data_IF_008442571918
#
_entry.id   IF_008442571918
#
_cell.length_a   1.000
_cell.length_b   1.000
_cell.length_c   1.000
_cell.angle_alpha   90.00
_cell.angle_beta   90.00
_cell.angle_gamma   90.00
#
_symmetry.space_group_name_H-M   'P 1'
#
loop_
_entity.id
_entity.type
_entity.pdbx_description
1 polymer ?
2 non-polymer ?
3 water ?
#
# COMPACT_ATOMS: atom_id res chain seq x y z
N UNK A 4 3.76 24.39 -11.38
CA UNK A 4 4.58 24.96 -10.27
C UNK A 4 4.68 24.02 -9.06
N UNK A 5 4.14 22.82 -9.18
CA UNK A 5 4.17 21.89 -8.06
C UNK A 5 2.79 21.68 -7.47
N UNK A 6 2.49 20.42 -7.16
CA UNK A 6 1.19 20.08 -6.59
C UNK A 6 1.53 19.03 -5.52
N UNK A 7 1.17 19.27 -4.24
CA UNK A 7 1.50 18.23 -3.25
C UNK A 7 0.80 16.91 -3.56
N UNK A 8 1.36 15.79 -3.05
CA UNK A 8 0.76 14.50 -3.30
C UNK A 8 -0.63 14.35 -2.71
N UNK A 9 -1.50 13.61 -3.38
CA UNK A 9 -2.77 13.25 -2.77
C UNK A 9 -3.14 11.82 -3.11
N UNK A 10 -3.52 11.04 -2.09
CA UNK A 10 -4.03 9.69 -2.29
C UNK A 10 -5.48 9.89 -2.68
N UNK A 11 -5.85 9.43 -3.86
CA UNK A 11 -7.18 9.70 -4.35
C UNK A 11 -8.19 8.60 -4.01
N UNK A 12 -7.75 7.35 -3.93
CA UNK A 12 -8.61 6.25 -3.49
C UNK A 12 -7.79 5.11 -2.90
N UNK A 13 -8.15 4.70 -1.69
CA UNK A 13 -7.61 3.55 -1.01
C UNK A 13 -8.76 3.06 -0.12
N UNK A 14 -9.01 1.75 -0.10
CA UNK A 14 -10.08 1.27 0.77
C UNK A 14 -9.69 1.41 2.25
N UNK A 15 -10.67 1.58 3.12
CA UNK A 15 -10.40 1.61 4.56
C UNK A 15 -10.21 0.21 5.16
N UNK A 16 -10.86 -0.80 4.58
CA UNK A 16 -10.81 -2.17 5.11
C UNK A 16 -10.89 -3.14 3.98
N UNK A 17 -10.11 -4.23 4.05
CA UNK A 17 -10.21 -5.34 3.13
C UNK A 17 -10.12 -6.68 3.90
N UNK A 18 -11.03 -7.60 3.62
CA UNK A 18 -10.96 -8.98 4.13
C UNK A 18 -10.74 -9.91 2.97
N UNK A 19 -9.77 -10.80 3.15
CA UNK A 19 -9.49 -11.83 2.15
C UNK A 19 -9.24 -13.18 2.86
N UNK A 20 -9.59 -14.27 2.22
CA UNK A 20 -9.35 -15.60 2.78
C UNK A 20 -7.85 -15.92 2.86
N UNK A 21 -7.46 -16.62 3.93
CA UNK A 21 -6.10 -17.12 4.08
C UNK A 21 -5.71 -17.98 2.88
N UNK A 22 -4.51 -17.79 2.36
CA UNK A 22 -4.00 -18.59 1.26
C UNK A 22 -4.15 -17.97 -0.12
N UNK A 23 -4.96 -16.92 -0.26
CA UNK A 23 -5.12 -16.26 -1.57
C UNK A 23 -4.06 -15.19 -1.81
N UNK A 24 -3.99 -14.69 -3.04
CA UNK A 24 -3.20 -13.49 -3.36
C UNK A 24 -4.04 -12.26 -2.99
N UNK A 25 -3.48 -11.38 -2.17
CA UNK A 25 -4.11 -10.10 -1.90
C UNK A 25 -3.46 -9.04 -2.78
N UNK A 26 -4.27 -8.16 -3.34
CA UNK A 26 -3.81 -7.06 -4.17
C UNK A 26 -4.48 -5.82 -3.58
N UNK A 27 -3.69 -4.83 -3.19
CA UNK A 27 -4.26 -3.57 -2.69
C UNK A 27 -3.74 -2.46 -3.57
N UNK A 28 -4.66 -1.75 -4.20
CA UNK A 28 -4.29 -0.69 -5.12
C UNK A 28 -4.75 0.66 -4.63
N UNK A 29 -4.01 1.65 -5.10
CA UNK A 29 -4.23 3.02 -4.71
C UNK A 29 -3.84 3.89 -5.88
N UNK A 30 -4.73 4.80 -6.25
CA UNK A 30 -4.41 5.82 -7.21
C UNK A 30 -3.92 7.05 -6.45
N UNK A 31 -2.91 7.73 -6.98
CA UNK A 31 -2.44 8.99 -6.40
C UNK A 31 -2.12 10.01 -7.46
N UNK A 32 -1.96 11.26 -7.01
CA UNK A 32 -1.61 12.38 -7.87
C UNK A 32 -0.52 13.24 -7.19
N UNK A 33 0.19 14.05 -7.96
CA UNK A 33 1.22 14.90 -7.39
C UNK A 33 2.14 15.35 -8.49
N UNK A 34 2.73 16.52 -8.33
CA UNK A 34 3.70 17.02 -9.29
C UNK A 34 4.83 17.67 -8.53
N UNK A 35 6.03 17.09 -8.61
CA UNK A 35 6.39 15.87 -9.33
C UNK A 35 5.80 14.60 -8.71
N UNK A 36 5.97 13.51 -9.45
CA UNK A 36 5.49 12.20 -9.04
C UNK A 36 5.99 11.94 -7.62
N UNK A 37 5.08 11.64 -6.70
CA UNK A 37 5.51 11.39 -5.33
C UNK A 37 6.34 10.11 -5.13
N UNK A 38 7.29 10.13 -4.20
CA UNK A 38 7.90 8.90 -3.67
C UNK A 38 6.83 8.16 -2.85
N UNK A 39 6.81 6.84 -2.94
CA UNK A 39 5.76 5.99 -2.34
C UNK A 39 6.40 5.08 -1.30
N UNK A 40 5.85 5.07 -0.09
CA UNK A 40 6.27 4.13 0.95
C UNK A 40 5.06 3.38 1.50
N UNK A 41 5.17 2.07 1.54
CA UNK A 41 4.21 1.24 2.25
C UNK A 41 4.86 0.81 3.57
N UNK A 42 4.08 0.80 4.65
CA UNK A 42 4.59 0.37 5.95
C UNK A 42 3.53 -0.36 6.77
N UNK A 43 4.03 -1.14 7.73
CA UNK A 43 3.22 -1.91 8.65
C UNK A 43 4.09 -1.92 9.90
N UNK A 44 3.56 -1.41 11.00
CA UNK A 44 4.25 -1.46 12.30
C UNK A 44 5.54 -0.67 12.41
N UNK A 45 5.60 0.49 11.77
CA UNK A 45 6.79 1.34 11.82
C UNK A 45 7.97 0.79 11.03
N UNK A 46 7.67 -0.11 10.10
CA UNK A 46 8.68 -0.75 9.27
C UNK A 46 8.24 -0.68 7.83
N UNK A 47 9.16 -0.29 6.96
CA UNK A 47 8.88 -0.16 5.55
C UNK A 47 8.81 -1.52 4.89
N UNK A 48 7.81 -1.69 4.04
CA UNK A 48 7.68 -2.88 3.22
C UNK A 48 8.50 -2.69 1.94
N UNK A 49 9.35 -3.67 1.62
CA UNK A 49 10.13 -3.65 0.38
C UNK A 49 9.70 -4.81 -0.51
N UNK A 50 9.73 -4.62 -1.83
CA UNK A 50 9.46 -5.72 -2.78
C UNK A 50 10.47 -6.83 -2.54
N UNK A 51 10.04 -8.07 -2.65
CA UNK A 51 10.93 -9.23 -2.56
C UNK A 51 10.77 -9.95 -3.87
N UNK A 52 11.80 -9.93 -4.67
CA UNK A 52 11.70 -10.51 -6.00
C UNK A 52 11.50 -12.03 -5.94
N UNK A 53 12.09 -12.73 -4.96
CA UNK A 53 11.82 -14.18 -4.76
C UNK A 53 11.06 -14.47 -3.45
N UNK A 54 10.14 -13.58 -3.10
CA UNK A 54 9.32 -13.76 -1.89
C UNK A 54 7.87 -13.45 -2.18
N UNK A 55 7.09 -13.28 -1.11
CA UNK A 55 5.62 -13.18 -1.18
C UNK A 55 5.11 -11.73 -1.32
N UNK A 56 5.90 -10.77 -0.86
CA UNK A 56 5.51 -9.34 -0.89
C UNK A 56 6.14 -8.63 -2.11
N UNK A 57 5.30 -7.95 -2.87
CA UNK A 57 5.71 -7.26 -4.08
C UNK A 57 4.99 -5.93 -4.14
N UNK A 58 5.71 -4.88 -4.53
CA UNK A 58 5.13 -3.52 -4.65
C UNK A 58 5.39 -3.10 -6.08
N UNK A 59 4.35 -2.72 -6.78
CA UNK A 59 4.49 -2.25 -8.18
C UNK A 59 4.08 -0.81 -8.21
N UNK A 60 5.04 0.07 -8.52
CA UNK A 60 4.77 1.51 -8.54
C UNK A 60 4.85 2.03 -9.96
N UNK A 61 3.81 2.73 -10.41
CA UNK A 61 3.85 3.46 -11.68
C UNK A 61 3.71 4.93 -11.36
N UNK A 62 3.61 5.77 -12.39
CA UNK A 62 3.54 7.23 -12.16
C UNK A 62 2.27 7.71 -11.46
N UNK A 63 1.19 6.93 -11.46
CA UNK A 63 0.00 7.33 -10.69
C UNK A 63 -0.74 6.21 -9.91
N UNK A 64 -0.13 5.03 -9.82
CA UNK A 64 -0.72 3.88 -9.13
C UNK A 64 0.36 3.19 -8.35
N UNK A 65 0.00 2.69 -7.17
CA UNK A 65 0.88 1.77 -6.46
C UNK A 65 0.05 0.59 -6.03
N UNK A 66 0.62 -0.60 -6.21
CA UNK A 66 -0.03 -1.84 -5.82
C UNK A 66 0.82 -2.67 -4.85
N UNK A 67 0.20 -3.04 -3.73
CA UNK A 67 0.78 -3.99 -2.78
C UNK A 67 0.22 -5.37 -3.11
N UNK A 68 1.11 -6.32 -3.38
CA UNK A 68 0.66 -7.67 -3.66
C UNK A 68 1.28 -8.55 -2.60
N UNK A 69 0.46 -9.38 -1.99
CA UNK A 69 0.93 -10.41 -1.06
C UNK A 69 0.41 -11.75 -1.53
N UNK A 70 1.32 -12.62 -1.98
CA UNK A 70 0.96 -13.95 -2.46
C UNK A 70 0.78 -14.90 -1.27
N UNK A 71 -0.15 -15.85 -1.38
CA UNK A 71 -0.36 -16.85 -0.33
C UNK A 71 -0.46 -16.19 1.07
N UNK A 72 -1.47 -15.34 1.22
CA UNK A 72 -1.61 -14.51 2.41
C UNK A 72 -1.87 -15.38 3.66
N UNK A 73 -1.20 -15.04 4.77
CA UNK A 73 -1.27 -15.80 6.02
C UNK A 73 -1.86 -14.91 7.09
N UNK A 74 -2.28 -15.48 8.22
CA UNK A 74 -2.88 -14.66 9.29
C UNK A 74 -1.91 -13.63 9.79
N UNK A 75 -0.64 -14.00 9.82
CA UNK A 75 0.40 -13.09 10.29
C UNK A 75 0.55 -11.85 9.42
N UNK A 76 0.03 -11.89 8.21
CA UNK A 76 0.12 -10.75 7.29
C UNK A 76 -0.95 -9.70 7.55
N UNK A 77 -1.97 -10.07 8.30
CA UNK A 77 -3.00 -9.12 8.69
C UNK A 77 -2.46 -7.95 9.47
N UNK A 78 -3.11 -6.82 9.35
CA UNK A 78 -2.70 -5.64 10.11
C UNK A 78 -3.04 -4.35 9.40
N UNK A 79 -2.57 -3.23 9.97
CA UNK A 79 -2.77 -1.87 9.43
C UNK A 79 -1.65 -1.50 8.51
N UNK A 80 -1.93 -1.36 7.20
CA UNK A 80 -0.92 -1.03 6.22
C UNK A 80 -1.06 0.44 5.86
N UNK A 81 0.02 1.21 5.97
CA UNK A 81 -0.01 2.66 5.72
C UNK A 81 0.69 2.92 4.40
N UNK A 82 0.03 3.66 3.53
CA UNK A 82 0.66 4.23 2.34
C UNK A 82 1.01 5.70 2.59
N UNK A 83 2.27 6.06 2.38
CA UNK A 83 2.71 7.43 2.53
C UNK A 83 3.29 7.92 1.23
N UNK A 84 2.98 9.17 0.91
CA UNK A 84 3.44 9.81 -0.30
C UNK A 84 4.18 11.10 0.04
N UNK A 85 5.24 11.41 -0.69
CA UNK A 85 5.98 12.64 -0.46
C UNK A 85 6.65 13.18 -1.70
N UNK A 86 6.52 14.48 -1.93
CA UNK A 86 7.36 15.16 -2.90
C UNK A 86 7.83 16.47 -2.27
N UNK A 87 8.39 17.35 -3.10
CA UNK A 87 9.02 18.59 -2.62
C UNK A 87 8.00 19.54 -2.01
N UNK A 88 6.71 19.32 -2.32
CA UNK A 88 5.65 20.25 -1.97
C UNK A 88 4.73 19.76 -0.90
N UNK A 89 4.92 18.53 -0.43
CA UNK A 89 4.10 18.05 0.66
C UNK A 89 4.03 16.55 0.76
N UNK A 90 3.09 16.10 1.57
CA UNK A 90 2.98 14.68 1.85
C UNK A 90 1.53 14.31 2.13
N UNK A 91 1.23 13.03 1.96
CA UNK A 91 -0.07 12.50 2.31
C UNK A 91 0.13 11.07 2.87
N UNK A 92 -0.90 10.54 3.50
CA UNK A 92 -0.76 9.26 4.16
C UNK A 92 -2.15 8.72 4.42
N UNK A 93 -2.33 7.42 4.29
CA UNK A 93 -3.61 6.79 4.58
C UNK A 93 -3.36 5.34 4.97
N UNK A 94 -4.29 4.77 5.73
CA UNK A 94 -4.15 3.40 6.21
C UNK A 94 -5.34 2.53 5.80
N UNK A 95 -5.04 1.27 5.50
CA UNK A 95 -6.00 0.24 5.17
C UNK A 95 -5.81 -0.87 6.21
N UNK A 96 -6.92 -1.29 6.77
CA UNK A 96 -7.00 -2.41 7.70
C UNK A 96 -7.24 -3.70 6.91
N UNK A 97 -6.23 -4.55 6.90
CA UNK A 97 -6.25 -5.81 6.18
C UNK A 97 -6.59 -6.96 7.15
N UNK A 98 -7.71 -7.63 6.91
CA UNK A 98 -8.13 -8.75 7.75
C UNK A 98 -7.99 -10.03 6.98
N UNK A 99 -7.37 -11.03 7.60
CA UNK A 99 -7.21 -12.35 6.98
C UNK A 99 -8.20 -13.30 7.60
N UNK A 100 -9.06 -13.83 6.75
CA UNK A 100 -10.20 -14.63 7.16
C UNK A 100 -9.84 -16.14 7.15
N UNK A 101 -10.32 -16.90 8.13
CA UNK A 101 -10.13 -18.36 8.10
C UNK A 101 -11.01 -19.00 7.04
X LIG B 1 -7.14 1.66 -9.27
X LIG B 1 -7.34 2.47 -8.11
X LIG B 1 -7.75 1.68 -6.98
X LIG B 1 -8.96 2.29 -6.28
X LIG B 1 -9.04 1.75 -4.96
X LIG B 1 -10.38 1.47 -4.57
X LIG B 1 -10.48 0.07 -3.97
X LIG B 1 -9.40 -0.75 -4.42
X LIG B 1 -9.09 -1.80 -3.50
X LIG B 1 -8.70 -3.09 -4.22
X LIG B 1 -8.26 -4.09 -3.29
X LIG B 1 -8.98 -5.32 -3.40
X LIG B 1 -9.06 -5.85 -4.84
X LIG B 1 -8.96 -4.80 -5.81
X LIG B 1 -7.64 -4.64 -6.33
X LIG B 1 -7.70 -3.99 -7.71
X LIG B 1 -7.20 -2.67 -7.61
X LIG B 1 -7.29 -2.24 -6.25
X LIG C 1 8.94 23.28 -11.12
X LIG C 1 8.29 22.61 -10.03
X LIG C 1 8.11 21.12 -10.32
X LIG C 1 7.07 20.93 -11.28
X LIG C 1 6.63 19.58 -11.39
X LIG C 1 6.06 19.34 -12.79
X LIG C 1 6.05 17.93 -13.06
#
# INVERSE_FOLDING_TARGET
>A
GSSRGIPPKIEALPSDISIDEGKVLTVACAFTGEPTPEVTWSCGGRKIHSQEQGRFHIENTDDLTTLIIMDVQKQDGGLYTLSLGNEFGSDSATVNIHIRSI
>B hetero
1 12P C35 O34 C33 C32 O31 C30 C29 O28 C27 C26 O25 C24 C23 O22 C21 C20 O19 C18
>C hetero
1 12P O37 C36 C35 O34 C33 C32 O31
#
